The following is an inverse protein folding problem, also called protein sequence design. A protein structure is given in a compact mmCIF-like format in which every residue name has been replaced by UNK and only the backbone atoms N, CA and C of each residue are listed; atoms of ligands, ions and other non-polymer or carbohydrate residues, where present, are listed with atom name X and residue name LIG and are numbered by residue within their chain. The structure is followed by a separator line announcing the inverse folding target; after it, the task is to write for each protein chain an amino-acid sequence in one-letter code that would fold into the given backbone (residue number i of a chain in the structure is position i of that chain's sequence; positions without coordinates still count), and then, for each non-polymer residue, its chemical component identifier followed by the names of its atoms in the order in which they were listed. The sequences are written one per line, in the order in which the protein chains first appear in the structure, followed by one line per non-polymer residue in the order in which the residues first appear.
data_IF_146783365231
#
_entry.id   IF_146783365231
#
_cell.length_a   1.000
_cell.length_b   1.000
_cell.length_c   1.000
_cell.angle_alpha   90.00
_cell.angle_beta   90.00
_cell.angle_gamma   90.00
#
_symmetry.space_group_name_H-M   'P 1'
#
loop_
_entity.id
_entity.type
_entity.pdbx_description
1 polymer ?
#
# COMPACT_ATOMS: atom_id res chain seq x y z
N UNK A 1 10.42 4.75 -6.88
CA UNK A 1 10.24 3.48 -6.32
C UNK A 1 11.32 2.73 -7.43
N UNK A 2 11.84 1.60 -6.75
CA UNK A 2 12.42 0.66 -7.32
C UNK A 2 11.62 -0.57 -8.08
N UNK A 3 12.48 -1.51 -8.40
CA UNK A 3 11.30 -2.36 -9.65
C UNK A 3 11.06 -3.50 -8.58
N UNK A 4 12.50 -4.07 -7.32
CA UNK A 4 11.83 -4.60 -6.90
C UNK A 4 10.54 -4.34 -5.56
N UNK A 5 11.03 -3.32 -5.22
CA UNK A 5 9.39 -2.38 -4.35
C UNK A 5 8.02 -2.94 -5.49
N UNK A 6 7.89 -2.21 -6.60
CA UNK A 6 7.18 -2.90 -7.49
C UNK A 6 6.33 -3.65 -7.44
N UNK A 7 7.22 -5.13 -7.23
CA UNK A 7 6.89 -6.41 -7.30
C UNK A 7 6.48 -7.08 -5.87
N UNK A 8 7.07 -5.88 -4.82
CA UNK A 8 6.51 -6.72 -3.55
C UNK A 8 4.88 -6.03 -3.16
N UNK A 9 4.84 -4.75 -3.92
CA UNK A 9 3.51 -4.10 -3.97
C UNK A 9 2.59 -4.95 -5.10
N UNK A 10 2.80 -5.60 -6.24
CA UNK A 10 2.18 -6.19 -6.86
C UNK A 10 1.20 -7.46 -6.04
N UNK A 11 2.41 -8.34 -5.26
CA UNK A 11 2.35 -9.26 -4.74
C UNK A 11 1.35 -8.91 -3.37
N UNK A 12 1.19 -8.21 -2.89
CA UNK A 12 0.57 -7.98 -1.84
C UNK A 12 -0.99 -7.38 -2.16
N UNK A 13 -0.95 -6.46 -3.67
CA UNK A 13 -2.14 -6.32 -4.33
C UNK A 13 -3.27 -7.29 -4.67
N UNK A 14 -2.34 -8.25 -5.65
CA UNK A 14 -3.07 -9.17 -6.07
C UNK A 14 -3.44 -10.65 -4.35
N UNK A 15 -2.66 -10.27 -3.87
CA UNK A 15 -3.27 -11.20 -2.17
C UNK A 15 -4.51 -10.69 -1.88
N UNK A 16 -4.52 -9.18 -1.45
CA UNK A 16 -5.55 -8.60 -0.98
C UNK A 16 -7.15 -8.39 -1.83
N UNK A 17 -6.86 -8.15 -3.62
CA UNK A 17 -7.60 -8.34 -4.18
C UNK A 17 -8.68 -9.55 -4.37
N UNK A 18 -7.56 -11.16 -4.22
CA UNK A 18 -8.13 -12.13 -4.19
C UNK A 18 -8.83 -12.81 -3.12
N UNK A 19 -8.91 -12.32 -1.58
CA UNK A 19 -9.09 -12.47 -0.61
C UNK A 19 -9.62 -11.59 0.54
N UNK A 20 -9.63 -10.25 0.39
CA UNK A 20 -9.90 -8.96 0.97
C UNK A 20 -9.06 -8.83 2.14
N UNK A 21 -7.78 -9.62 2.34
CA UNK A 21 -7.26 -10.33 3.42
C UNK A 21 -6.00 -8.86 3.20
N UNK A 22 -5.66 -7.91 4.23
CA UNK A 22 -4.56 -7.07 4.31
C UNK A 22 -3.39 -7.92 4.81
N UNK A 23 -2.73 -9.02 4.40
CA UNK A 23 -1.77 -9.22 5.13
C UNK A 23 -1.19 -10.04 4.07
N UNK A 24 0.33 -10.00 4.63
CA UNK A 24 1.83 -10.56 3.95
C UNK A 24 2.73 -11.36 4.80
N UNK A 25 3.00 -12.59 3.90
CA UNK A 25 4.16 -13.06 5.82
C UNK A 25 5.65 -12.42 5.67
N UNK A 26 5.98 -11.93 4.55
CA UNK A 26 7.04 -11.20 4.27
C UNK A 26 6.99 -9.74 4.71
N UNK A 27 6.13 -8.82 4.57
CA UNK A 27 6.13 -7.71 4.70
C UNK A 27 4.84 -6.95 5.45
N UNK A 28 5.14 -5.81 6.02
CA UNK A 28 4.00 -5.26 6.97
C UNK A 28 2.97 -5.05 6.00
N UNK A 29 1.31 -5.44 6.51
CA UNK A 29 0.72 -4.43 5.50
C UNK A 29 -0.13 -3.36 6.17
N UNK A 30 -0.41 -2.29 6.19
CA UNK A 30 -1.41 -1.25 6.60
C UNK A 30 -2.46 -0.61 5.61
N UNK A 31 -3.83 -0.86 5.78
CA UNK A 31 -4.77 -0.57 5.18
C UNK A 31 -5.21 0.46 5.88
N UNK A 32 -5.37 1.49 4.64
CA UNK A 32 -5.54 2.86 5.11
C UNK A 32 -7.10 2.65 4.98
N UNK A 33 -7.60 4.18 5.32
CA UNK A 33 -9.16 4.33 4.77
C UNK A 33 -9.17 4.16 3.31
N UNK A 34 -10.15 4.83 2.80
CA UNK A 34 -10.52 4.62 1.72
C UNK A 34 -9.99 6.11 0.74
N UNK A 35 -9.80 6.29 -0.24
CA UNK A 35 -9.47 7.29 -1.10
C UNK A 35 -8.55 7.64 -0.66
N UNK A 36 -7.51 7.69 0.74
CA UNK A 36 -6.28 8.25 1.07
C UNK A 36 -5.15 7.82 -0.30
N UNK A 37 -4.39 8.82 -0.77
CA UNK A 37 -3.93 9.08 -1.89
C UNK A 37 -2.47 9.37 -1.04
N UNK A 38 -2.31 9.71 0.25
CA UNK A 38 -0.45 9.62 1.10
C UNK A 38 -1.30 8.96 2.56
N UNK A 39 -0.11 8.94 3.02
CA UNK A 39 0.14 8.65 4.62
C UNK A 39 1.41 9.65 5.25
N UNK A 40 1.16 10.06 6.75
CA UNK A 40 2.52 10.60 7.31
C UNK A 40 3.02 9.06 7.74
N UNK A 41 4.10 8.82 7.47
CA UNK A 41 4.81 7.87 7.96
C UNK A 41 5.83 8.21 9.38
N UNK A 42 5.48 8.00 10.88
CA UNK A 42 5.93 8.51 11.88
C UNK A 42 7.33 7.45 12.13
N UNK A 43 8.29 7.91 12.11
CA UNK A 43 9.94 7.19 12.95
C UNK A 43 10.06 8.19 14.02
N UNK A 44 10.03 7.48 15.00
CA UNK A 44 10.52 8.57 16.09
C UNK A 44 9.96 9.64 16.61
N UNK A 45 10.07 10.99 16.06
CA UNK A 45 9.85 12.01 16.29
C UNK A 45 9.78 13.04 14.98
N UNK A 46 10.36 11.88 14.22
CA UNK A 46 9.98 12.50 12.90
C UNK A 46 9.01 11.83 12.07
N UNK A 47 8.20 12.74 11.18
CA UNK A 47 7.40 12.15 10.29
C UNK A 47 7.82 12.32 8.80
N UNK A 48 7.46 11.64 7.98
CA UNK A 48 7.60 11.77 6.44
C UNK A 48 6.16 11.65 5.26
N UNK A 49 5.89 12.31 4.87
CA UNK A 49 4.90 11.73 3.50
C UNK A 49 5.52 10.77 2.45
N UNK A 50 4.24 9.54 2.62
CA UNK A 50 4.61 8.51 1.95
C UNK A 50 3.49 9.13 0.85
N UNK A 51 4.10 9.15 -0.62
CA UNK A 51 2.80 9.16 -1.61
C UNK A 51 2.44 7.84 -1.99
N UNK A 52 1.29 7.63 -2.69
CA UNK A 52 0.28 5.88 -2.63
C UNK A 52 0.35 6.34 -4.20
N UNK A 53 0.66 5.30 -5.31
CA UNK A 53 0.42 5.76 -6.72
C UNK A 53 -0.61 4.91 -6.86
N UNK A 54 -1.50 4.95 -7.94
CA UNK A 54 -2.33 3.97 -8.18
C UNK A 54 -2.51 2.93 -9.18
N UNK A 55 -2.86 1.94 -8.46
CA UNK A 55 -2.51 0.25 -8.91
C UNK A 55 -4.22 0.12 -9.63
N UNK A 56 -4.21 -0.29 -10.69
CA UNK A 56 -5.64 -1.02 -11.45
C UNK A 56 -5.53 -2.34 -11.57
N UNK A 57 -6.36 -3.46 -10.39
CA UNK A 57 -6.20 -4.47 -11.01
C UNK A 57 -7.16 -5.35 -10.89
N UNK A 58 -7.73 -6.19 -11.89
CA UNK A 58 -8.91 -5.88 -12.61
C UNK A 58 -10.00 -4.97 -12.23
N UNK A 59 -10.70 -5.13 -11.37
CA UNK A 59 -12.13 -4.21 -12.13
C UNK A 59 -11.90 -3.27 -10.68
N UNK A 60 -10.90 -3.25 -9.84
CA UNK A 60 -10.44 -2.42 -8.68
C UNK A 60 -9.49 -1.32 -9.13
N UNK A 61 -9.74 -0.14 -7.95
CA UNK A 61 -8.48 0.67 -7.94
C UNK A 61 -8.04 0.95 -6.71
N UNK A 62 -6.96 0.52 -6.46
CA UNK A 62 -6.17 0.90 -4.88
C UNK A 62 -5.12 1.59 -5.37
N UNK A 63 -4.73 2.55 -3.79
CA UNK A 63 -3.58 3.61 -4.06
C UNK A 63 -2.59 2.32 -3.14
N UNK A 64 -1.58 2.31 -3.47
CA UNK A 64 -0.53 1.73 -2.72
C UNK A 64 0.90 2.44 -2.53
N UNK A 65 1.87 2.21 -1.61
CA UNK A 65 3.40 2.63 -1.68
C UNK A 65 4.04 1.46 -0.94
N UNK A 66 5.43 1.15 -1.21
CA UNK A 66 5.88 0.37 0.01
C UNK A 66 7.12 1.73 0.35
N UNK A 67 7.35 1.37 1.73
CA UNK A 67 8.36 1.72 2.57
C UNK A 67 9.27 0.61 2.93
N UNK A 68 10.42 0.86 2.31
CA UNK A 68 11.31 0.33 2.43
C UNK A 68 12.21 0.23 4.13
N UNK A 69 11.99 1.45 4.65
CA UNK A 69 12.33 2.45 6.16
C UNK A 69 11.57 1.14 7.01
N UNK A 70 10.48 1.10 6.54
CA UNK A 70 9.62 0.47 7.92
C UNK A 70 9.60 -1.25 7.37
N UNK A 71 9.47 -1.69 6.35
CA UNK A 71 9.24 -2.35 5.55
C UNK A 71 7.32 -2.83 5.63
N UNK A 72 6.95 -1.81 4.88
CA UNK A 72 5.48 -1.46 5.04
C UNK A 72 4.88 -1.25 3.94
N UNK A 73 3.78 -2.62 3.06
CA UNK A 73 2.89 -2.08 2.38
C UNK A 73 1.87 -0.98 3.04
N UNK A 74 1.69 -0.14 2.48
CA UNK A 74 0.32 1.22 2.71
C UNK A 74 -0.45 1.07 1.73
N UNK A 75 -1.84 0.57 1.73
CA UNK A 75 -2.86 0.45 0.73
C UNK A 75 -4.39 0.70 1.35
N UNK A 76 -4.36 1.68 -0.15
CA UNK A 76 -5.94 2.67 0.16
C UNK A 76 -6.93 1.99 -0.77
N UNK A 77 -7.93 1.20 -0.93
CA UNK A 77 -9.15 0.73 -1.51
C UNK A 77 -9.83 2.44 -2.23
N UNK A 78 -9.61 2.73 -3.68
CA UNK A 78 -10.45 4.19 -4.01
C UNK A 78 -12.25 3.12 -4.21
N UNK A 79 -12.79 3.68 -3.66
CA UNK A 79 -14.37 3.49 -3.68
C UNK A 79 -14.73 4.83 -4.26
N UNK A 80 -15.67 4.16 -5.18
CA UNK A 80 -16.84 5.39 -5.90
C UNK A 80 -17.48 6.15 -5.05
N UNK A 81 -17.50 7.41 -3.98
CA UNK A 81 -18.79 8.23 -3.49
C UNK A 81 -19.64 8.11 -4.27
#
# INVERSE_FOLDING_TARGET
MSMEDKKIISRVLEHYVLTGNGTDDQVKVTCLPANKTSYIEQTGEDGRIILLEEYKLADKVIWASYSARSGTVYLSPKIKT
#
